data_IF_593800332099
#
_entry.id   IF_593800332099
#
_cell.length_a   1.000
_cell.length_b   1.000
_cell.length_c   1.000
_cell.angle_alpha   90.00
_cell.angle_beta   90.00
_cell.angle_gamma   90.00
#
_symmetry.space_group_name_H-M   'P 1'
#
loop_
_entity.id
_entity.type
_entity.pdbx_description
1 polymer ?
#
# COMPACT_ATOMS: atom_id res chain seq x y z
N UNK A 1 -34.84 -31.54 0.88
CA UNK A 1 -34.09 -31.02 -0.17
C UNK A 1 -33.71 -30.16 0.41
N UNK A 2 -32.35 -29.99 -0.47
CA UNK A 2 -30.58 -29.47 -0.37
C UNK A 2 -31.28 -28.03 -0.70
N UNK A 3 -30.87 -26.76 -0.78
CA UNK A 3 -31.40 -25.63 -0.87
C UNK A 3 -30.01 -25.68 -1.92
N UNK A 4 -30.84 -25.47 -3.42
CA UNK A 4 -29.93 -25.27 -4.55
C UNK A 4 -29.05 -24.06 -4.21
N UNK A 5 -28.98 -23.38 -3.31
CA UNK A 5 -28.03 -21.91 -3.49
C UNK A 5 -26.60 -22.27 -2.81
N UNK A 6 -26.94 -23.32 -1.70
CA UNK A 6 -26.17 -23.96 -0.25
C UNK A 6 -24.91 -24.64 -1.21
N UNK A 7 -23.83 -24.56 -0.96
CA UNK A 7 -22.55 -25.58 -1.10
C UNK A 7 -22.27 -26.78 -0.58
N UNK A 8 -22.58 -27.77 -1.04
CA UNK A 8 -22.51 -29.15 -0.15
C UNK A 8 -21.59 -29.29 1.04
N UNK A 9 -21.86 -29.61 1.91
CA UNK A 9 -21.03 -29.77 3.41
C UNK A 9 -19.44 -29.97 2.81
N UNK A 10 -18.82 -31.02 1.87
CA UNK A 10 -17.80 -31.55 1.39
C UNK A 10 -17.64 -31.19 0.31
N UNK A 11 -16.79 -30.22 -0.25
CA UNK A 11 -16.16 -29.52 -1.63
C UNK A 11 -14.69 -29.14 -2.10
N UNK A 12 -13.89 -29.63 -2.97
CA UNK A 12 -12.81 -28.88 -3.09
C UNK A 12 -12.77 -28.25 -4.60
N UNK A 13 -12.47 -26.96 -4.88
CA UNK A 13 -12.28 -25.91 -5.72
C UNK A 13 -11.20 -26.08 -6.02
N UNK A 14 -10.38 -26.72 -7.51
CA UNK A 14 -9.14 -26.56 -7.91
C UNK A 14 -9.10 -25.50 -9.15
N UNK A 15 -7.85 -25.24 -8.89
CA UNK A 15 -7.74 -23.75 -10.26
C UNK A 15 -6.00 -24.24 -10.48
N UNK A 16 -6.13 -25.27 -11.71
CA UNK A 16 -4.59 -25.85 -12.42
C UNK A 16 -4.22 -24.57 -13.52
N UNK A 17 -2.63 -25.11 -13.58
CA UNK A 17 -2.24 -24.10 -14.15
C UNK A 17 -2.73 -22.55 -15.05
N UNK A 18 -3.17 -21.90 -13.36
CA UNK A 18 -3.32 -20.35 -13.51
C UNK A 18 -2.03 -19.72 -13.81
N UNK A 19 -2.13 -18.97 -15.01
CA UNK A 19 -0.80 -18.23 -15.87
C UNK A 19 -1.08 -16.95 -16.12
N UNK A 20 -0.63 -15.52 -15.59
CA UNK A 20 -0.62 -14.16 -15.76
C UNK A 20 0.63 -13.93 -16.28
N UNK A 21 0.58 -13.64 -17.66
CA UNK A 21 2.00 -12.86 -17.98
C UNK A 21 1.91 -10.70 -17.60
N UNK A 22 3.13 -11.12 -17.25
CA UNK A 22 2.68 -9.07 -16.25
C UNK A 22 3.06 -8.48 -17.68
N UNK A 23 2.24 -7.18 -17.75
CA UNK A 23 2.90 -6.70 -18.60
C UNK A 23 2.65 -4.98 -17.49
N UNK A 24 4.05 -3.84 -17.94
CA UNK A 24 4.60 -2.98 -17.41
C UNK A 24 3.41 -2.60 -16.43
N UNK A 25 2.23 -2.45 -17.02
CA UNK A 25 0.67 -0.99 -16.74
C UNK A 25 -0.04 -2.03 -15.99
N UNK A 26 -0.09 -3.41 -15.78
CA UNK A 26 -1.18 -4.02 -15.14
C UNK A 26 -1.53 -3.37 -13.87
N UNK A 27 -0.30 -4.04 -12.77
CA UNK A 27 -0.89 -3.95 -11.57
C UNK A 27 -0.79 -2.28 -10.96
N UNK A 28 -0.16 -1.33 -12.03
CA UNK A 28 0.02 0.09 -11.41
C UNK A 28 -1.31 0.54 -11.13
N UNK A 29 -2.49 0.25 -12.10
CA UNK A 29 -3.73 0.71 -11.63
C UNK A 29 -4.63 0.12 -10.68
N UNK A 30 -4.51 -1.12 -10.38
CA UNK A 30 -5.42 -2.19 -9.67
C UNK A 30 -4.63 -2.05 -8.21
N UNK A 31 -3.42 -1.74 -8.13
CA UNK A 31 -2.71 -1.41 -6.32
C UNK A 31 -3.17 0.06 -6.03
N UNK A 32 -3.37 1.29 -6.95
CA UNK A 32 -3.59 2.60 -6.61
C UNK A 32 -5.22 2.72 -6.78
N UNK A 33 -5.83 1.95 -6.91
CA UNK A 33 -7.43 1.85 -7.30
C UNK A 33 -7.91 1.73 -5.79
N UNK A 34 -7.26 0.74 -4.87
CA UNK A 34 -7.68 0.05 -3.28
C UNK A 34 -7.01 0.34 -2.67
N UNK A 35 -6.11 0.92 -2.34
CA UNK A 35 -5.07 0.85 -1.52
C UNK A 35 -4.76 2.30 -0.63
N UNK A 36 -5.60 3.06 -1.27
CA UNK A 36 -5.30 4.46 -0.61
C UNK A 36 -6.92 4.76 0.25
N UNK A 37 -6.68 4.07 1.63
CA UNK A 37 -7.83 4.57 2.63
C UNK A 37 -7.70 6.11 2.19
N UNK A 38 -9.13 6.48 2.21
CA UNK A 38 -8.81 8.37 2.32
C UNK A 38 -9.24 9.16 3.43
N UNK A 39 -8.05 8.36 4.38
CA UNK A 39 -8.00 8.59 5.98
C UNK A 39 -6.53 8.82 6.29
N UNK A 40 -5.74 8.50 4.86
CA UNK A 40 -4.17 9.06 5.16
C UNK A 40 -3.78 8.00 6.61
N UNK A 41 -4.37 7.51 6.67
CA UNK A 41 -3.28 6.58 7.73
C UNK A 41 -2.13 5.77 6.97
N UNK A 42 -1.05 5.59 7.31
CA UNK A 42 0.31 5.05 7.03
C UNK A 42 0.13 3.49 6.54
N UNK A 43 0.52 2.79 5.44
CA UNK A 43 0.14 1.63 5.17
C UNK A 43 0.82 0.77 6.55
N UNK A 44 0.62 -0.20 6.53
CA UNK A 44 1.00 -1.31 7.87
C UNK A 44 2.42 -2.06 7.05
N UNK A 45 2.01 -2.46 5.76
CA UNK A 45 3.62 -3.40 4.46
C UNK A 45 4.10 -2.00 3.94
N UNK A 46 5.06 -1.96 3.67
CA UNK A 46 6.32 -1.74 2.78
C UNK A 46 5.68 -1.92 1.36
N UNK A 47 4.94 -1.87 0.38
CA UNK A 47 5.04 -2.46 -0.79
C UNK A 47 5.18 -1.33 -2.03
N UNK A 48 6.01 -1.28 -1.47
CA UNK A 48 7.49 0.05 -2.21
C UNK A 48 8.77 0.00 -2.03
N UNK A 49 9.51 0.47 -2.74
CA UNK A 49 10.80 0.44 -2.40
C UNK A 49 11.12 1.64 -1.38
N UNK A 50 10.47 2.77 -1.58
CA UNK A 50 10.47 3.97 -0.20
C UNK A 50 9.20 3.82 0.50
N UNK A 51 9.48 4.01 1.75
CA UNK A 51 8.56 4.22 2.90
C UNK A 51 7.68 5.24 2.44
N UNK A 52 7.37 5.13 1.56
CA UNK A 52 6.15 6.26 0.37
C UNK A 52 4.84 5.53 0.37
N UNK A 53 3.68 5.51 0.64
CA UNK A 53 2.32 4.80 0.40
C UNK A 53 2.14 4.93 -0.96
N UNK A 54 2.80 6.05 -1.53
CA UNK A 54 2.16 6.45 -3.29
C UNK A 54 2.88 5.78 -3.84
N UNK A 55 4.33 4.67 -3.49
CA UNK A 55 5.02 4.38 -4.53
C UNK A 55 5.06 2.70 -4.52
N UNK A 56 3.58 2.15 -4.55
CA UNK A 56 3.79 0.86 -4.88
C UNK A 56 4.50 -0.13 -5.51
N UNK A 57 5.23 -1.32 -5.54
CA UNK A 57 5.94 -2.13 -6.66
C UNK A 57 4.91 -2.64 -7.41
N UNK A 58 5.13 -2.00 -9.11
CA UNK A 58 3.83 -2.77 -9.71
C UNK A 58 4.63 -3.84 -10.83
N UNK A 59 4.04 -3.87 -11.67
CA UNK A 59 3.92 -4.71 -12.50
C UNK A 59 5.28 -4.73 -13.28
N UNK A 60 5.72 -3.51 -13.46
CA UNK A 60 6.82 -2.99 -14.05
C UNK A 60 8.30 -3.22 -13.27
N UNK A 61 8.17 -3.20 -12.13
CA UNK A 61 9.27 -3.58 -11.19
C UNK A 61 9.42 -4.87 -11.12
N UNK A 62 8.34 -6.06 -11.12
CA UNK A 62 8.41 -7.18 -11.16
C UNK A 62 8.96 -7.85 -11.83
N UNK A 63 8.90 -7.25 -13.32
CA UNK A 63 9.58 -7.77 -14.33
C UNK A 63 11.30 -7.04 -14.48
N UNK A 64 11.35 -5.96 -13.76
CA UNK A 64 12.77 -5.85 -13.41
C UNK A 64 13.36 -6.63 -12.60
N UNK A 65 12.44 -7.37 -11.53
CA UNK A 65 12.84 -8.17 -10.95
C UNK A 65 13.33 -9.69 -11.24
N UNK A 66 13.10 -9.62 -13.04
CA UNK A 66 13.16 -10.64 -13.49
C UNK A 66 11.62 -11.73 -13.72
N UNK A 67 10.93 -11.40 -12.95
CA UNK A 67 9.08 -12.03 -12.87
C UNK A 67 8.64 -11.76 -14.23
N UNK A 68 8.51 -11.78 -15.03
CA UNK A 68 7.92 -11.74 -16.31
C UNK A 68 6.44 -12.20 -16.12
N UNK A 69 5.69 -13.15 -15.46
CA UNK A 69 4.73 -14.26 -15.37
C UNK A 69 4.78 -14.47 -14.06
N UNK A 70 3.47 -14.43 -13.63
CA UNK A 70 2.69 -15.22 -12.18
C UNK A 70 2.15 -16.72 -13.33
N UNK A 71 2.57 -17.99 -12.11
CA UNK A 71 2.00 -18.84 -12.65
C UNK A 71 2.06 -19.84 -11.13
N UNK A 72 1.05 -20.42 -11.05
CA UNK A 72 0.73 -21.69 -10.51
C UNK A 72 -0.52 -22.04 -10.18
N UNK A 73 -0.88 -22.80 -9.29
CA UNK A 73 -1.65 -24.07 -8.96
C UNK A 73 -2.69 -23.87 -7.93
N UNK A 74 -3.67 -23.78 -7.74
CA UNK A 74 -4.34 -23.37 -6.21
C UNK A 74 -5.46 -24.50 -6.09
N UNK A 75 -5.94 -24.47 -4.65
CA UNK A 75 -7.47 -25.34 -4.03
C UNK A 75 -7.74 -24.70 -2.96
N UNK A 76 -9.32 -24.73 -2.50
CA UNK A 76 -9.63 -24.54 -1.52
C UNK A 76 -10.36 -26.08 -1.51
N UNK A 77 -10.39 -26.27 -0.01
CA UNK A 77 -11.14 -27.44 0.57
C UNK A 77 -12.10 -27.42 1.38
N UNK A 78 -12.91 -27.54 0.92
CA UNK A 78 -14.11 -27.52 2.52
C UNK A 78 -14.34 -29.44 3.28
N UNK A 79 -14.37 -29.46 4.31
CA UNK A 79 -14.74 -30.39 5.10
C UNK A 79 -15.73 -29.98 6.28
N UNK A 80 -16.44 -31.20 6.97
CA UNK A 80 -17.29 -31.11 8.14
C UNK A 80 -16.71 -30.18 9.08
N UNK A 81 -15.57 -30.10 8.90
CA UNK A 81 -14.66 -29.29 10.46
C UNK A 81 -13.56 -28.56 9.89
N UNK A 82 -13.09 -28.19 8.97
CA UNK A 82 -12.40 -27.54 8.34
C UNK A 82 -12.16 -27.18 6.96
N UNK A 83 -11.80 -25.46 6.87
CA UNK A 83 -11.71 -24.75 5.60
C UNK A 83 -10.10 -24.88 5.49
N UNK A 84 -9.64 -25.75 4.49
CA UNK A 84 -8.34 -25.58 3.84
C UNK A 84 -8.27 -24.99 2.62
N UNK A 85 -7.22 -24.41 2.21
CA UNK A 85 -6.85 -23.26 1.25
C UNK A 85 -5.26 -23.47 0.69
N UNK A 86 -4.91 -24.08 -0.87
CA UNK A 86 -3.60 -23.47 -0.96
C UNK A 86 -3.58 -22.96 -1.81
N UNK A 87 -2.10 -22.07 -2.16
CA UNK A 87 -2.09 -21.32 -3.40
C UNK A 87 -0.18 -21.62 -3.32
N UNK A 88 0.23 -22.30 -4.64
CA UNK A 88 1.13 -22.44 -4.95
C UNK A 88 1.90 -21.56 -6.34
N UNK A 89 2.74 -20.79 -6.36
CA UNK A 89 3.39 -19.83 -7.23
C UNK A 89 4.42 -20.08 -7.52
N UNK A 90 4.94 -20.28 -9.00
CA UNK A 90 6.34 -21.00 -8.80
C UNK A 90 7.31 -20.20 -8.81
N UNK A 91 6.99 -18.63 -9.17
CA UNK A 91 7.93 -17.25 -8.72
C UNK A 91 8.23 -16.82 -7.64
N UNK A 92 7.15 -16.34 -6.39
CA UNK A 92 6.99 -15.93 -5.12
C UNK A 92 6.77 -16.93 -4.45
N UNK A 93 6.27 -18.26 -4.49
CA UNK A 93 5.98 -19.05 -3.39
C UNK A 93 5.07 -19.32 -3.33
N UNK A 94 4.67 -19.76 -1.84
CA UNK A 94 3.33 -20.63 -1.45
C UNK A 94 2.83 -20.21 -0.14
N UNK A 95 1.31 -20.13 -0.43
CA UNK A 95 0.20 -20.11 0.84
C UNK A 95 -0.25 -20.74 0.74
N UNK A 96 -0.77 -21.46 2.31
CA UNK A 96 -1.73 -22.51 2.78
C UNK A 96 -2.32 -21.93 4.05
N UNK A 97 -3.49 -21.98 4.04
CA UNK A 97 -4.40 -21.21 5.27
C UNK A 97 -5.31 -22.72 5.72
N UNK A 98 -5.28 -23.05 6.54
CA UNK A 98 -6.16 -23.66 7.47
C UNK A 98 -6.72 -22.99 8.90
N UNK A 99 -8.11 -23.55 8.53
CA UNK A 99 -9.14 -22.83 9.43
C UNK A 99 -10.14 -23.55 9.75
N UNK A 100 -9.84 -24.10 11.13
CA UNK A 100 -10.82 -25.36 11.64
C UNK A 100 -12.28 -24.55 12.22
N UNK A 101 -13.08 -25.30 11.94
CA UNK A 101 -14.64 -24.99 11.87
C UNK A 101 -15.42 -23.65 10.91
N UNK A 102 -14.73 -23.18 10.33
CA UNK A 102 -14.73 -21.95 9.22
C UNK A 102 -15.49 -22.87 8.11
N UNK A 103 -16.30 -22.18 7.71
CA UNK A 103 -16.89 -22.59 6.36
C UNK A 103 -17.23 -21.13 4.94
N UNK A 104 -17.27 -21.83 3.95
CA UNK A 104 -17.80 -20.54 2.99
C UNK A 104 -19.35 -20.95 2.75
N UNK A 105 -19.82 -20.01 2.56
CA UNK A 105 -21.44 -20.08 2.52
C UNK A 105 -21.46 -19.16 0.88
N UNK A 106 -22.20 -19.52 0.26
CA UNK A 106 -23.29 -18.51 -0.51
C UNK A 106 -24.02 -18.20 -0.60
N UNK A 107 -25.10 -17.45 -0.18
CA UNK A 107 -26.08 -16.74 0.39
C UNK A 107 -26.89 -15.33 -0.82
N UNK A 108 -27.57 -15.70 -1.86
CA UNK A 108 -28.10 -14.78 -2.72
C UNK A 108 -26.79 -13.92 -3.99
N UNK A 109 -26.04 -14.60 -4.18
CA UNK A 109 -25.01 -14.40 -5.08
C UNK A 109 -23.71 -13.70 -4.03
N UNK A 110 -23.85 -13.72 -2.95
CA UNK A 110 -22.66 -13.27 -2.06
C UNK A 110 -21.96 -14.26 -1.19
N UNK A 111 -20.45 -14.33 -1.34
CA UNK A 111 -19.94 -15.07 -0.61
C UNK A 111 -19.23 -14.87 0.69
N UNK A 112 -19.63 -15.18 1.55
CA UNK A 112 -19.19 -14.86 2.72
C UNK A 112 -18.34 -16.69 3.53
N UNK A 113 -17.42 -15.71 4.56
CA UNK A 113 -16.79 -17.24 5.20
C UNK A 113 -17.60 -16.76 7.01
N UNK A 114 -18.23 -18.03 6.75
CA UNK A 114 -18.59 -18.20 8.64
C UNK A 114 -17.54 -18.66 9.27
N UNK A 115 -17.36 -17.75 10.75
CA UNK A 115 -15.96 -17.85 10.99
C UNK A 115 -16.08 -19.06 11.99
N UNK A 116 -14.54 -19.74 11.86
CA UNK A 116 -14.35 -20.99 13.10
C UNK A 116 -14.26 -20.42 14.20
N UNK A 117 -14.59 -21.41 15.15
CA UNK A 117 -14.30 -20.83 16.86
C UNK A 117 -12.96 -21.06 17.09
N UNK A 118 -12.16 -21.96 16.22
CA UNK A 118 -10.50 -21.98 16.70
C UNK A 118 -9.51 -20.79 15.68
N UNK A 119 -8.13 -20.26 16.17
CA UNK A 119 -7.83 -19.81 15.07
C UNK A 119 -7.63 -20.51 13.94
N UNK A 120 -7.32 -19.51 12.98
CA UNK A 120 -6.68 -19.68 11.78
C UNK A 120 -4.98 -19.86 11.78
N UNK A 121 -4.58 -20.98 10.76
CA UNK A 121 -3.37 -20.75 10.63
C UNK A 121 -3.07 -20.40 9.22
N UNK A 122 -2.16 -19.76 9.35
CA UNK A 122 -1.48 -19.31 7.62
C UNK A 122 0.10 -19.17 7.89
N UNK A 123 0.28 -20.27 6.49
CA UNK A 123 1.93 -20.21 6.50
C UNK A 123 1.94 -19.89 5.36
N UNK A 124 2.98 -18.95 4.97
CA UNK A 124 3.93 -18.48 3.55
C UNK A 124 5.01 -18.91 3.78
N UNK A 125 5.01 -19.65 2.38
CA UNK A 125 6.35 -19.32 1.85
C UNK A 125 7.24 -18.90 0.94
N UNK A 126 7.66 -18.38 1.22
CA UNK A 126 8.59 -17.15 0.37
C UNK A 126 9.80 -18.29 -0.95
N UNK A 127 9.42 -18.07 -1.67
CA UNK A 127 10.18 -18.27 -3.12
C UNK A 127 11.51 -17.60 -3.25
N UNK A 128 11.38 -16.89 -2.98
CA UNK A 128 12.84 -15.83 -2.57
C UNK A 128 12.54 -14.36 -3.28
N UNK A 129 11.10 -14.65 -3.50
CA UNK A 129 10.72 -12.86 -3.62
C UNK A 129 11.14 -11.88 -2.68
N UNK A 130 11.21 -11.73 -1.65
CA UNK A 130 11.73 -11.14 -0.45
C UNK A 130 12.82 -10.73 -0.74
N UNK A 131 13.62 -11.75 -1.11
CA UNK A 131 14.91 -11.27 -1.40
C UNK A 131 15.40 -10.62 -2.59
N UNK A 132 14.94 -10.75 -3.23
CA UNK A 132 14.34 -9.75 -4.87
C UNK A 132 13.51 -8.23 -4.38
N UNK A 133 13.26 -8.18 -4.06
CA UNK A 133 12.61 -6.90 -3.83
C UNK A 133 13.49 -6.06 -2.65
N UNK A 134 14.07 -7.00 -2.02
CA UNK A 134 15.15 -6.50 -1.11
C UNK A 134 16.33 -5.52 -1.41
N UNK A 135 16.82 -6.62 -2.55
CA UNK A 135 18.51 -5.92 -3.46
C UNK A 135 17.89 -5.10 -4.85
N UNK A 136 16.68 -5.26 -5.01
CA UNK A 136 15.93 -4.63 -6.10
C UNK A 136 15.54 -2.81 -5.42
N UNK A 137 15.09 -2.34 -4.68
CA UNK A 137 14.82 -1.71 -3.68
C UNK A 137 16.08 -1.04 -3.49
N UNK A 138 17.11 -1.65 -2.55
CA UNK A 138 17.97 -0.69 -2.22
C UNK A 138 18.84 -0.35 -3.19
N UNK A 139 19.39 -0.96 -4.19
CA UNK A 139 19.56 -0.76 -5.70
C UNK A 139 19.16 0.68 -5.79
N UNK A 140 18.01 0.31 -6.38
CA UNK A 140 16.95 2.15 -6.96
C UNK A 140 17.28 2.82 -5.41
N UNK A 141 17.33 2.78 -4.37
CA UNK A 141 17.76 3.87 -3.49
C UNK A 141 19.21 3.93 -3.01
N UNK A 142 19.90 3.33 -3.86
CA UNK A 142 21.48 3.42 -3.61
C UNK A 142 21.94 3.05 -2.74
N UNK A 143 21.77 2.43 -1.64
CA UNK A 143 21.96 2.03 -0.03
C UNK A 143 22.09 0.57 -0.33
N UNK A 144 22.13 -0.06 0.73
CA UNK A 144 22.79 -1.91 1.51
C UNK A 144 21.57 -2.36 1.57
N UNK A 145 21.09 -3.25 1.26
CA UNK A 145 20.13 -4.12 1.64
C UNK A 145 19.72 -4.00 2.86
N UNK A 146 21.18 -4.49 3.87
CA UNK A 146 20.46 -3.97 5.37
C UNK A 146 19.98 -2.77 5.79
N UNK A 147 19.73 -1.52 5.27
CA UNK A 147 19.38 -0.65 5.30
C UNK A 147 18.19 -0.61 5.01
N UNK A 148 17.67 -0.30 3.55
CA UNK A 148 16.76 -0.13 3.46
C UNK A 148 15.96 -1.18 4.32
N UNK A 149 16.04 -2.67 4.89
CA UNK A 149 14.96 -3.31 5.39
C UNK A 149 14.69 -2.99 7.19
N UNK A 150 15.96 -2.41 7.43
CA UNK A 150 15.22 -1.20 8.35
C UNK A 150 14.88 0.20 8.34
N UNK A 151 14.55 0.84 7.31
CA UNK A 151 13.55 1.60 6.52
C UNK A 151 12.30 1.37 6.63
N UNK A 152 11.88 -0.14 5.93
CA UNK A 152 10.81 -0.79 6.16
C UNK A 152 10.43 -1.72 7.29
N UNK A 153 11.24 -1.77 8.59
CA UNK A 153 10.75 -1.81 9.38
C UNK A 153 10.63 -0.36 10.60
N UNK A 154 10.91 0.54 9.88
CA UNK A 154 10.27 1.81 10.83
C UNK A 154 8.82 2.57 10.08
N UNK A 155 9.18 2.01 9.24
CA UNK A 155 7.69 2.56 7.95
C UNK A 155 6.41 1.40 8.78
N UNK A 156 6.87 -0.20 9.04
CA UNK A 156 5.61 -0.57 9.62
C UNK A 156 5.48 0.04 10.94
N UNK A 157 6.63 -0.05 11.86
CA UNK A 157 6.34 0.21 13.48
C UNK A 157 5.70 1.91 13.36
N UNK A 158 5.98 2.80 12.71
CA UNK A 158 5.30 4.32 12.15
C UNK A 158 3.72 3.53 11.97
N UNK A 159 3.30 2.67 11.03
CA UNK A 159 2.49 2.01 10.75
C UNK A 159 1.03 1.40 12.15
N UNK A 160 2.17 1.16 13.05
CA UNK A 160 1.09 0.33 13.97
C UNK A 160 1.08 1.78 15.16
N UNK A 161 1.98 2.36 14.96
CA UNK A 161 2.20 3.47 16.18
C UNK A 161 0.93 4.55 15.68
N UNK A 162 0.75 4.74 14.65
CA UNK A 162 -0.68 5.54 14.21
C UNK A 162 -2.09 5.00 14.36
N UNK A 163 -1.89 3.63 14.93
CA UNK A 163 -3.54 2.94 14.76
C UNK A 163 -2.85 2.38 16.78
N UNK A 164 -2.35 3.14 17.24
CA UNK A 164 -2.46 2.67 18.68
C UNK A 164 -1.89 1.34 19.61
N UNK A 165 -0.78 0.87 18.73
CA UNK A 165 -0.06 -0.41 19.08
C UNK A 165 1.44 -0.06 18.41
N UNK A 166 2.27 -1.15 19.40
CA UNK A 166 3.79 -1.29 19.15
C UNK A 166 4.20 -2.51 19.07
N UNK A 167 5.02 -2.73 18.08
CA UNK A 167 5.63 -4.08 17.63
C UNK A 167 6.72 -4.45 19.42
N UNK A 168 6.72 -5.76 19.81
CA UNK A 168 7.99 -6.34 20.74
C UNK A 168 9.13 -5.91 19.60
N UNK A 169 10.51 -6.06 20.23
CA UNK A 169 11.38 -6.36 19.57
C UNK A 169 11.66 -7.35 18.44
N UNK A 170 11.09 -8.75 18.95
CA UNK A 170 11.54 -9.80 18.83
C UNK A 170 10.06 -10.09 17.15
N UNK A 171 9.02 -9.15 17.20
CA UNK A 171 8.17 -8.78 16.11
C UNK A 171 9.33 -8.21 15.02
N UNK A 172 9.83 -6.81 15.39
CA UNK A 172 10.31 -6.30 14.46
C UNK A 172 11.85 -6.80 13.70
N UNK A 173 12.53 -7.83 14.42
CA UNK A 173 13.64 -8.60 14.13
C UNK A 173 13.30 -9.71 13.42
N UNK A 174 12.15 -10.64 13.68
CA UNK A 174 11.34 -11.20 12.47
C UNK A 174 10.91 -11.12 11.43
N UNK A 175 10.55 -9.50 11.31
CA UNK A 175 9.66 -8.68 9.95
C UNK A 175 11.23 -8.70 9.10
N UNK A 176 11.82 -8.10 9.83
CA UNK A 176 13.30 -7.36 9.22
C UNK A 176 14.23 -9.09 8.68
N UNK A 177 14.45 -9.89 9.53
CA UNK A 177 14.44 -10.92 8.68
C UNK A 177 13.95 -11.67 7.63
N UNK A 178 12.52 -11.45 8.04
CA UNK A 178 11.52 -12.40 6.72
C UNK A 178 12.03 -10.82 5.90
N UNK A 179 12.56 -9.84 5.57
CA UNK A 179 12.38 -8.71 4.45
C UNK A 179 13.64 -9.50 3.63
N UNK A 180 14.95 -9.99 4.25
CA UNK A 180 16.02 -9.96 3.89
C UNK A 180 16.85 -11.70 3.24
N UNK A 181 15.55 -12.74 4.07
CA UNK A 181 15.94 -13.97 3.85
C UNK A 181 14.83 -14.70 3.11
N UNK A 182 13.47 -14.48 3.28
CA UNK A 182 12.66 -14.97 2.99
C UNK A 182 11.83 -16.24 3.72
N UNK A 183 11.90 -17.24 3.33
CA UNK A 183 11.94 -18.48 4.30
C UNK A 183 10.13 -18.94 4.62
N UNK A 184 9.99 -19.55 5.43
CA UNK A 184 8.94 -20.19 5.87
C UNK A 184 8.40 -19.29 7.20
N UNK A 185 7.08 -18.83 6.83
CA UNK A 185 6.47 -18.35 8.12
C UNK A 185 4.88 -18.77 8.36
N UNK A 186 5.00 -19.40 9.92
CA UNK A 186 3.51 -20.05 9.80
C UNK A 186 3.17 -18.73 11.47
N UNK A 187 1.69 -18.43 11.17
CA UNK A 187 0.90 -18.25 12.17
C UNK A 187 -0.32 -18.01 12.42
N UNK A 188 -0.60 -18.00 13.95
CA UNK A 188 -1.93 -18.29 14.31
C UNK A 188 -2.51 -16.79 14.14
N UNK A 189 -3.80 -16.68 13.76
CA UNK A 189 -4.51 -15.70 13.33
C UNK A 189 -5.83 -15.71 14.56
N UNK A 190 -6.35 -15.09 15.47
CA UNK A 190 -7.56 -15.45 16.11
C UNK A 190 -8.64 -14.39 15.75
N UNK A 191 -9.64 -14.82 14.67
CA UNK A 191 -10.81 -13.98 13.72
C UNK A 191 -11.58 -13.07 14.45
N UNK A 192 -11.68 -13.28 16.41
CA UNK A 192 -12.17 -11.97 17.22
C UNK A 192 -11.32 -11.00 17.48
N UNK A 193 -10.01 -11.64 17.27
CA UNK A 193 -9.23 -10.28 17.46
C UNK A 193 -9.19 -8.89 16.86
N UNK A 194 -8.42 -7.80 17.36
CA UNK A 194 -8.54 -6.60 16.64
C UNK A 194 -7.29 -6.59 16.39
N UNK A 195 -7.06 -6.06 15.30
CA UNK A 195 -5.57 -6.20 14.59
C UNK A 195 -5.11 -7.22 13.42
N UNK A 196 -5.84 -7.53 12.46
CA UNK A 196 -5.52 -9.02 11.59
C UNK A 196 -5.32 -9.97 12.79
N UNK A 197 -5.95 -10.13 13.64
CA UNK A 197 -6.29 -11.60 14.72
C UNK A 197 -5.00 -12.06 15.27
N UNK A 198 -4.35 -11.20 15.44
CA UNK A 198 -2.70 -10.30 16.40
C UNK A 198 -3.58 -10.04 18.01
N UNK A 199 -2.89 -11.09 19.04
CA UNK A 199 -3.58 -10.56 19.95
C UNK A 199 -2.48 -8.96 20.47
N UNK A 200 -3.02 -8.63 21.16
CA UNK A 200 -2.66 -7.30 22.02
C UNK A 200 -2.27 -6.95 23.12
N UNK A 201 -1.92 -6.56 23.46
CA UNK A 201 -1.50 -6.44 25.33
C UNK A 201 -1.24 -5.55 25.95
N UNK A 202 -2.68 -5.39 26.94
CA UNK A 202 -3.01 -3.99 27.48
C UNK A 202 -2.12 -3.18 27.86
N UNK A 203 -0.80 -4.26 28.87
CA UNK A 203 1.11 -3.66 29.29
C UNK A 203 2.01 -4.36 29.18
N UNK A 204 2.93 -3.80 29.12
CA UNK A 204 4.16 -4.74 28.86
C UNK A 204 4.89 -4.85 30.14
N UNK A 205 3.68 -5.41 30.99
CA UNK A 205 4.14 -5.90 32.60
C UNK A 205 4.76 -7.46 32.40
N UNK A 206 6.25 -7.33 32.07
CA UNK A 206 6.79 -8.27 32.46
C UNK A 206 7.19 -9.45 32.06
N UNK A 207 6.57 -9.41 30.64
CA UNK A 207 6.64 -10.95 29.74
C UNK A 207 5.29 -11.69 30.16
N UNK A 208 4.42 -11.41 30.82
CA UNK A 208 2.93 -11.64 31.22
C UNK A 208 1.53 -11.63 30.56
N UNK A 209 1.42 -12.53 29.27
CA UNK A 209 0.44 -12.24 27.97
C UNK A 209 0.44 -12.86 26.99
N UNK A 210 -1.01 -12.80 26.41
CA UNK A 210 -0.75 -13.54 25.09
C UNK A 210 0.89 -13.20 24.40
N UNK A 211 1.29 -14.87 23.85
CA UNK A 211 1.93 -14.20 22.68
C UNK A 211 1.28 -14.84 21.66
N UNK A 212 1.82 -14.23 20.74
CA UNK A 212 1.70 -14.47 19.53
C UNK A 212 1.83 -15.72 19.05
N UNK A 213 1.86 -17.12 18.61
CA UNK A 213 2.30 -18.22 18.11
C UNK A 213 2.64 -18.16 17.15
N UNK A 214 4.34 -17.98 16.42
CA UNK A 214 4.50 -17.59 15.53
C UNK A 214 5.95 -18.64 15.33
N UNK A 215 5.71 -19.20 14.09
CA UNK A 215 6.83 -20.33 14.07
C UNK A 215 7.68 -19.80 12.32
N UNK A 216 9.16 -19.96 12.49
CA UNK A 216 9.76 -19.15 11.14
C UNK A 216 10.94 -20.02 10.94
N UNK A 217 11.06 -20.63 9.56
CA UNK A 217 11.49 -21.91 9.34
C UNK A 217 11.02 -22.79 9.92
N UNK A 218 9.87 -23.56 10.74
CA UNK A 218 9.89 -24.65 11.74
C UNK A 218 9.89 -24.10 12.89
N UNK A 219 10.95 -23.22 13.52
CA UNK A 219 11.19 -22.95 14.60
C UNK A 219 10.17 -22.33 15.41
N UNK A 220 9.93 -22.41 16.40
CA UNK A 220 9.16 -21.30 17.36
C UNK A 220 9.86 -19.83 17.90
N UNK A 221 8.96 -19.02 17.49
CA UNK A 221 9.36 -17.53 17.60
C UNK A 221 9.59 -17.27 19.12
N UNK A 222 9.58 -16.50 20.13
CA UNK A 222 9.49 -16.39 21.42
C UNK A 222 8.94 -14.78 21.19
N UNK A 223 7.98 -14.12 22.04
CA UNK A 223 8.01 -12.47 22.20
C UNK A 223 7.55 -11.78 21.24
N UNK A 224 6.57 -12.49 20.36
CA UNK A 224 6.28 -11.98 19.51
C UNK A 224 4.55 -11.26 19.74
N UNK A 225 4.76 -10.60 19.72
CA UNK A 225 3.46 -9.70 20.18
C UNK A 225 3.42 -8.65 19.65
N UNK A 226 1.99 -7.48 20.29
CA UNK A 226 1.92 -6.40 20.08
C UNK A 226 1.62 -5.68 21.34
N UNK A 227 1.49 -4.68 21.80
CA UNK A 227 1.36 -3.68 22.97
C UNK A 227 0.57 -2.49 22.62
N UNK A 228 -0.63 -2.29 23.06
CA UNK A 228 -1.17 -0.83 23.55
C UNK A 228 -0.24 0.10 23.46
N UNK A 229 -0.01 1.05 22.48
CA UNK A 229 0.90 2.52 22.84
C UNK A 229 -0.58 3.76 22.81
N UNK A 230 0.28 4.41 23.90
CA UNK A 230 -0.43 5.78 23.38
C UNK A 230 -0.16 6.30 22.08
N UNK A 231 -1.61 6.35 21.35
CA UNK A 231 -1.60 7.32 19.92
C UNK A 231 -0.71 8.49 20.10
N UNK A 232 0.43 8.28 19.41
CA UNK A 232 1.11 9.84 18.73
C UNK A 232 0.41 10.39 18.59
N UNK A 233 -0.27 11.98 19.29
CA UNK A 233 -0.91 12.59 18.96
C UNK A 233 0.22 13.12 18.40
N UNK A 234 0.21 13.66 17.49
CA UNK A 234 1.23 14.60 16.57
C UNK A 234 0.18 15.50 16.91
N UNK A 235 1.20 16.35 17.93
CA UNK A 235 0.50 17.65 18.18
C UNK A 235 1.15 18.19 17.20
N UNK A 236 0.28 18.30 15.96
CA UNK A 236 0.14 19.55 15.23
C UNK A 236 0.39 20.43 16.20
N UNK A 237 1.13 21.61 15.78
CA UNK A 237 1.58 22.73 16.61
C UNK A 237 0.79 23.57 15.87
N UNK A 238 -0.30 23.55 16.87
CA UNK A 238 -1.72 24.52 16.92
C UNK A 238 -0.72 26.17 17.09
N UNK A 239 0.40 26.56 16.46
CA UNK A 239 0.90 27.51 16.04
C UNK A 239 -0.08 28.44 15.07
N UNK A 240 -1.10 28.90 15.27
CA UNK A 240 -1.48 29.63 13.73
C UNK A 240 -0.63 30.14 13.28
N UNK A 241 -0.04 29.42 12.62
CA UNK A 241 1.18 30.31 11.53
C UNK A 241 0.06 30.91 10.70
N UNK A 242 -0.13 32.34 10.64
CA UNK A 242 -0.37 33.21 10.32
C UNK A 242 0.14 32.76 8.74
N UNK A 243 -0.71 33.11 7.58
CA UNK A 243 0.24 32.08 6.66
C UNK A 243 1.10 33.33 6.24
N UNK A 244 2.40 32.31 6.36
CA UNK A 244 3.35 33.65 5.53
C UNK A 244 3.15 33.70 4.14
N UNK A 245 2.63 34.76 3.80
CA UNK A 245 2.25 35.21 2.07
C UNK A 245 3.73 35.42 1.82
N UNK A 246 4.45 34.71 0.99
CA UNK A 246 6.31 35.06 0.60
C UNK A 246 5.50 36.62 -0.35
N UNK A 247 6.61 37.28 0.64
CA UNK A 247 6.69 38.82 -0.24
C UNK A 247 7.64 38.41 -1.29
N UNK A 248 6.43 38.88 -2.25
CA UNK A 248 6.81 38.34 -3.90
C UNK A 248 7.88 39.53 -3.87
N UNK A 249 9.38 39.11 -4.55
CA UNK A 249 10.19 40.03 -5.06
C UNK A 249 10.00 40.29 -6.32
N UNK A 250 9.68 41.83 -6.43
CA UNK A 250 9.60 42.68 -7.62
C UNK A 250 10.78 42.57 -8.78
N UNK A 251 12.09 41.69 -8.37
CA UNK A 251 13.67 41.71 -9.03
C UNK A 251 13.60 40.24 -9.95
N UNK A 252 12.84 39.44 -9.18
CA UNK A 252 13.11 38.13 -9.52
C UNK A 252 12.15 37.40 -10.14
N UNK A 253 11.72 36.99 -11.19
CA UNK A 253 11.06 35.96 -11.98
C UNK A 253 10.72 34.47 -10.59
N UNK A 254 10.11 34.24 -10.59
CA UNK A 254 9.79 33.42 -9.96
C UNK A 254 7.88 32.63 -10.16
N UNK A 255 7.56 31.06 -9.57
CA UNK A 255 6.14 30.52 -9.59
C UNK A 255 5.40 31.11 -8.47
N UNK A 256 4.04 32.42 -8.98
CA UNK A 256 3.44 32.45 -7.68
C UNK A 256 2.30 32.58 -8.10
N UNK A 257 1.34 32.05 -7.26
CA UNK A 257 0.06 31.86 -6.70
C UNK A 257 -1.02 32.98 -7.74
N UNK A 258 -2.17 31.89 -8.50
CA UNK A 258 -2.69 33.27 -8.83
C UNK A 258 -4.32 32.50 -9.01
N UNK A 259 -5.22 33.44 -8.46
CA UNK A 259 -6.64 32.64 -8.69
C UNK A 259 -6.93 32.55 -9.67
N UNK A 260 -7.61 31.18 -10.27
CA UNK A 260 -8.32 30.50 -11.41
C UNK A 260 -8.86 31.30 -11.83
N UNK A 261 -9.93 32.67 -11.58
CA UNK A 261 -11.27 33.38 -11.62
C UNK A 261 -10.34 34.28 -12.61
N UNK A 262 -9.39 34.50 -12.31
CA UNK A 262 -8.40 35.62 -12.99
C UNK A 262 -7.25 35.28 -14.00
N UNK A 263 -7.84 33.72 -14.66
CA UNK A 263 -6.85 33.01 -15.45
C UNK A 263 -7.04 33.59 -16.50
N UNK A 264 -8.13 34.23 -17.49
CA UNK A 264 -7.78 34.87 -18.16
C UNK A 264 -6.52 36.27 -19.11
N UNK A 265 -6.29 36.68 -17.96
CA UNK A 265 -5.08 38.01 -17.65
C UNK A 265 -3.68 37.20 -17.67
N UNK A 266 -4.02 35.88 -18.02
CA UNK A 266 -2.58 34.69 -17.97
C UNK A 266 -2.44 34.31 -19.17
N UNK A 267 -3.37 34.48 -20.44
CA UNK A 267 -3.30 33.67 -21.71
C UNK A 267 -2.21 34.16 -22.08
N UNK A 268 -1.45 33.19 -22.95
CA UNK A 268 -0.31 33.19 -23.64
C UNK A 268 1.27 33.48 -22.42
N UNK A 269 1.01 33.15 -21.15
CA UNK A 269 1.84 33.11 -20.57
C UNK A 269 2.64 32.02 -20.03
N UNK A 270 3.58 31.65 -18.90
CA UNK A 270 3.66 30.02 -18.85
C UNK A 270 3.20 30.47 -17.22
N UNK A 271 2.40 28.36 -17.02
CA UNK A 271 1.39 28.15 -16.07
C UNK A 271 2.13 27.13 -15.55
N UNK A 272 2.10 27.00 -14.77
CA UNK A 272 1.75 25.80 -13.53
C UNK A 272 0.72 24.93 -12.74
N UNK A 273 -0.05 24.23 -13.01
CA UNK A 273 -1.06 23.48 -12.32
C UNK A 273 -1.53 22.28 -12.03
N UNK A 274 -1.33 22.47 -10.54
CA UNK A 274 -1.48 21.15 -10.04
C UNK A 274 -3.29 20.83 -10.17
N UNK A 275 -3.44 19.26 -10.01
CA UNK A 275 -4.76 19.18 -10.55
C UNK A 275 -5.31 17.70 -9.22
N UNK A 276 -6.05 17.96 -8.56
CA UNK A 276 -6.51 16.91 -7.46
C UNK A 276 -6.43 15.36 -7.84
N UNK A 277 -5.41 14.71 -8.17
CA UNK A 277 -4.42 13.76 -8.85
C UNK A 277 -3.25 14.07 -8.30
N UNK A 278 -2.63 15.19 -7.70
CA UNK A 278 -1.44 15.70 -7.60
C UNK A 278 -0.55 15.36 -9.05
N UNK A 279 -1.22 15.32 -10.51
CA UNK A 279 -0.50 15.82 -11.57
C UNK A 279 -0.08 17.05 -11.83
N UNK A 280 1.01 17.73 -12.22
CA UNK A 280 1.42 18.77 -12.50
C UNK A 280 1.58 19.11 -13.83
N UNK A 281 0.71 19.93 -14.16
CA UNK A 281 1.31 20.45 -15.66
C UNK A 281 1.54 21.49 -15.81
N UNK A 282 2.76 21.69 -16.32
CA UNK A 282 3.72 23.01 -16.69
C UNK A 282 3.48 23.69 -18.19
N UNK A 283 3.22 24.78 -18.44
CA UNK A 283 3.15 25.39 -20.26
C UNK A 283 2.41 26.36 -20.34
N UNK A 284 2.27 26.83 -21.59
CA UNK A 284 1.73 27.70 -21.78
C UNK A 284 0.48 28.04 -21.72
N UNK A 285 -0.45 28.86 -21.15
CA UNK A 285 -2.13 29.12 -21.17
C UNK A 285 -2.34 29.06 -22.39
N UNK A 286 -3.11 28.79 -23.35
CA UNK A 286 -3.46 28.81 -24.17
C UNK A 286 -5.35 29.35 -24.44
N UNK A 287 -6.16 28.90 -23.50
CA UNK A 287 -7.65 29.01 -23.68
C UNK A 287 -8.05 28.45 -22.34
N UNK A 288 -8.81 29.43 -21.45
CA UNK A 288 -9.74 29.60 -20.20
C UNK A 288 -11.28 29.42 -20.40
N UNK A 289 -11.88 28.52 -20.17
CA UNK A 289 -13.45 28.90 -20.11
C UNK A 289 -13.94 28.53 -18.59
N UNK A 290 -14.91 28.86 -18.46
CA UNK A 290 -15.26 28.19 -17.00
C UNK A 290 -15.57 26.98 -16.75
N UNK A 291 -15.11 25.79 -17.89
CA UNK A 291 -15.48 24.46 -17.83
C UNK A 291 -13.58 23.81 -17.50
N UNK A 292 -13.26 24.60 -18.53
CA UNK A 292 -12.05 23.87 -19.07
C UNK A 292 -10.55 24.83 -19.05
N UNK A 293 -9.20 24.40 -18.73
CA UNK A 293 -8.59 25.53 -19.05
C UNK A 293 -7.24 24.38 -20.27
N UNK A 294 -6.50 25.08 -20.90
CA UNK A 294 -6.30 24.30 -22.02
C UNK A 294 -4.02 24.89 -21.83
N UNK A 295 -3.37 24.13 -21.21
CA UNK A 295 -2.36 24.02 -21.14
C UNK A 295 -1.36 23.51 -22.92
N UNK A 296 -0.36 23.95 -23.48
CA UNK A 296 0.29 23.61 -24.03
C UNK A 296 1.54 23.19 -23.84
N UNK A 297 1.98 22.25 -23.91
CA UNK A 297 3.55 21.92 -23.94
C UNK A 297 3.99 21.95 -25.19
N UNK A 298 5.17 21.98 -25.28
CA UNK A 298 6.72 21.32 -26.00
C UNK A 298 6.85 19.90 -25.68
N UNK A 299 5.91 18.87 -26.55
CA UNK A 299 6.88 17.47 -26.61
C UNK A 299 7.62 17.05 -28.40
N UNK A 300 8.63 16.99 -28.27
CA UNK A 300 9.72 16.28 -29.30
C UNK A 300 9.18 17.19 -30.79
N UNK A 301 9.64 18.76 -30.27
CA UNK A 301 9.57 19.62 -30.83
C UNK A 301 7.91 19.99 -31.73
N UNK A 302 7.27 19.14 -31.41
CA UNK A 302 5.72 19.92 -31.41
C UNK A 302 4.76 20.65 -30.03
N UNK A 303 3.88 21.43 -30.59
CA UNK A 303 2.76 22.02 -29.50
C UNK A 303 2.04 20.90 -28.72
N UNK A 304 1.47 20.71 -27.87
CA UNK A 304 0.34 19.97 -27.56
C UNK A 304 -0.34 20.30 -26.63
N UNK A 305 -1.79 20.93 -26.68
CA UNK A 305 -2.38 21.38 -25.63
C UNK A 305 -3.36 20.16 -24.59
N UNK A 306 -2.90 20.74 -23.50
CA UNK A 306 -3.66 19.60 -22.76
C UNK A 306 -5.09 19.99 -21.90
N UNK A 307 -5.82 19.56 -22.48
CA UNK A 307 -7.38 20.16 -21.53
C UNK A 307 -7.27 19.88 -20.28
N UNK A 308 -8.08 20.43 -19.56
CA UNK A 308 -8.23 20.04 -18.19
C UNK A 308 -9.58 20.95 -17.53
N UNK A 309 -10.26 20.65 -16.32
CA UNK A 309 -11.46 20.69 -16.35
C UNK A 309 -10.74 21.82 -14.92
N UNK A 310 -11.81 23.04 -15.09
CA UNK A 310 -11.14 23.43 -13.96
C UNK A 310 -11.36 23.19 -12.68
N UNK A 311 -12.40 22.69 -11.92
CA UNK A 311 -13.08 21.62 -11.23
C UNK A 311 -12.70 20.60 -10.72
N UNK A 312 -11.37 19.84 -10.84
CA UNK A 312 -9.86 19.26 -10.89
C UNK A 312 -8.64 20.23 -10.58
N UNK A 313 -8.99 21.55 -10.55
CA UNK A 313 -7.48 22.16 -10.30
C UNK A 313 -7.87 22.30 -9.13
N UNK A 314 -6.61 22.34 -8.20
CA UNK A 314 -5.77 22.85 -7.15
C UNK A 314 -5.24 23.81 -6.53
N UNK A 315 -4.43 23.86 -7.65
CA UNK A 315 -3.12 24.87 -7.20
C UNK A 315 -2.95 25.47 -9.08
N UNK A 316 -3.10 26.73 -9.15
CA UNK A 316 -2.71 27.59 -10.02
C UNK A 316 -1.58 28.15 -9.71
N UNK A 317 -0.81 28.08 -10.78
CA UNK A 317 0.80 29.20 -10.25
C UNK A 317 0.94 30.04 -11.71
N UNK A 318 1.65 30.98 -12.04
CA UNK A 318 2.16 31.74 -12.87
C UNK A 318 3.43 32.12 -12.94
N UNK A 319 3.89 32.03 -13.91
CA UNK A 319 5.84 32.41 -13.82
C UNK A 319 5.87 33.83 -14.14
N UNK A 320 5.85 34.85 -13.39
CA UNK A 320 5.93 36.10 -13.43
C UNK A 320 6.91 36.81 -12.33
N UNK A 321 7.16 38.03 -13.11
CA UNK A 321 7.97 38.94 -11.75
C UNK A 321 6.99 39.36 -10.55
N UNK A 322 7.51 39.16 -9.71
CA UNK A 322 6.89 39.77 -8.52
C UNK A 322 5.84 41.20 -8.15
N UNK A 323 4.86 41.38 -7.24
CA UNK A 323 4.38 42.58 -6.93
C UNK A 323 4.92 43.95 -6.82
N UNK A 324 5.32 44.46 -6.78
CA UNK A 324 5.93 45.48 -5.86
C UNK A 324 4.74 46.24 -5.11
N UNK A 325 4.69 46.25 -3.47
CA UNK A 325 3.33 46.29 -2.86
C UNK A 325 3.47 47.74 -2.13
#
# INVERSE_FOLDING_TARGET
LADPTSLPAQWTLRLDGLGLTLDPTMLRNWVTAEGVNSEGDPALFVLSCAPDPRQQLGSGDLIRMGITALAGDGFVRQTQGNLHAELNTISTGSLELDWPDARIRVQDSELSVLDGAEPMRLTLRDGGLMRRIAAYCAREAGIETGEWAGRAVAALVAGLEARGVAASDQLKALYRQWLLEGGELTVNLQPDQSMFGVPVRVDDNGGQGPSWPVRYNGAGVPDVFLTEAEPVVQETPEVAVEPVVPREDPETESWYPAELESAEQWIDRQVRVTLSNDNVVEGRLVSVSERELEVARVVAGGEVAYPMLTRAIVNFEVWRRGRAQ
#
